data_IF_161437255146
#
_entry.id   IF_161437255146
#
_cell.length_a   1.000
_cell.length_b   1.000
_cell.length_c   1.000
_cell.angle_alpha   90.00
_cell.angle_beta   90.00
_cell.angle_gamma   90.00
#
_symmetry.space_group_name_H-M   'P 1'
#
loop_
_entity.id
_entity.type
_entity.pdbx_description
1 polymer ?
#
# COMPACT_ATOMS: atom_id res chain seq x y z
N UNK A 1 5.65 -24.99 22.65
CA UNK A 1 5.11 -23.63 23.67
C UNK A 1 5.39 -22.58 22.20
N UNK A 2 3.93 -21.99 22.10
CA UNK A 2 3.92 -21.35 21.14
C UNK A 2 4.28 -19.31 21.45
N UNK A 3 5.55 -19.86 20.97
CA UNK A 3 6.03 -18.04 20.83
C UNK A 3 5.26 -16.75 20.96
N UNK A 4 5.46 -16.20 22.44
CA UNK A 4 4.81 -15.13 21.94
C UNK A 4 5.61 -13.89 21.70
N UNK A 5 4.78 -13.56 20.69
CA UNK A 5 5.15 -12.49 19.76
C UNK A 5 4.64 -10.75 20.96
N UNK A 6 6.25 -10.22 21.13
CA UNK A 6 5.98 -9.45 21.62
C UNK A 6 6.48 -7.65 20.73
N UNK A 7 5.88 -6.47 20.55
CA UNK A 7 5.95 -5.36 20.07
C UNK A 7 6.08 -4.51 20.59
N UNK A 8 6.82 -3.24 20.39
CA UNK A 8 6.55 -1.93 20.82
C UNK A 8 5.49 -1.30 20.30
N UNK A 9 4.16 -0.84 20.67
CA UNK A 9 3.50 0.07 20.27
C UNK A 9 4.02 1.07 19.26
N UNK A 10 3.86 1.63 17.90
CA UNK A 10 3.88 2.73 17.24
C UNK A 10 3.72 3.75 17.70
N UNK A 11 2.93 4.53 18.52
CA UNK A 11 2.25 5.45 18.65
C UNK A 11 2.93 5.81 20.25
N UNK A 12 2.42 5.03 21.31
CA UNK A 12 2.65 5.42 22.51
C UNK A 12 4.22 4.22 23.26
N UNK A 13 4.58 3.81 22.37
CA UNK A 13 5.52 3.05 22.52
C UNK A 13 5.46 1.73 23.79
N UNK A 14 4.77 1.82 24.32
CA UNK A 14 4.17 0.76 25.41
C UNK A 14 4.21 -0.42 24.98
N UNK A 15 4.69 -2.13 25.44
CA UNK A 15 4.83 -3.18 25.06
C UNK A 15 3.62 -3.70 24.50
N UNK A 16 3.26 -4.80 24.08
CA UNK A 16 2.10 -5.52 24.11
C UNK A 16 2.16 -6.72 23.27
N UNK A 17 1.11 -7.35 23.38
CA UNK A 17 1.14 -8.74 22.64
C UNK A 17 0.11 -8.53 21.78
N UNK A 18 0.58 -8.31 20.50
CA UNK A 18 -0.31 -8.27 19.15
C UNK A 18 -0.89 -9.82 19.01
N UNK A 19 -2.60 -9.53 17.98
CA UNK A 19 -3.16 -11.04 18.35
C UNK A 19 -2.81 -11.25 16.45
N UNK A 20 -2.96 -10.61 15.83
CA UNK A 20 -2.95 -10.66 14.21
C UNK A 20 -2.34 -9.03 13.39
N UNK A 21 -1.05 -9.34 13.75
CA UNK A 21 -0.08 -8.54 13.14
C UNK A 21 0.00 -7.28 13.58
N UNK A 22 -0.88 -6.73 14.76
CA UNK A 22 -1.30 -5.27 15.16
C UNK A 22 0.11 -4.10 15.30
N UNK A 23 0.35 -3.31 14.63
CA UNK A 23 1.47 -2.23 15.12
C UNK A 23 1.14 -1.29 16.46
N UNK A 24 0.11 -1.12 16.94
CA UNK A 24 -0.39 -0.39 18.12
C UNK A 24 -0.89 -1.17 19.07
N UNK A 25 -0.99 -1.00 20.50
CA UNK A 25 -1.89 -1.71 21.46
C UNK A 25 -2.75 -1.34 21.42
N UNK A 26 -3.88 -2.04 22.37
CA UNK A 26 -5.22 -1.93 22.77
C UNK A 26 -5.75 -0.45 22.99
N UNK A 27 -5.30 0.02 24.07
CA UNK A 27 -5.68 1.32 24.51
C UNK A 27 -5.28 2.35 23.12
N UNK A 28 -4.49 2.43 22.14
CA UNK A 28 -4.25 3.02 21.30
C UNK A 28 -5.04 2.75 19.80
N UNK A 29 -5.80 1.65 19.78
CA UNK A 29 -6.58 1.42 19.06
C UNK A 29 -8.28 1.90 19.01
N UNK A 30 -8.68 1.95 20.66
CA UNK A 30 -9.66 2.06 21.33
C UNK A 30 -9.36 3.50 21.46
N UNK A 31 -8.84 4.35 21.41
CA UNK A 31 -9.15 5.94 21.67
C UNK A 31 -8.74 5.93 19.76
N UNK A 32 -8.35 5.50 18.46
CA UNK A 32 -8.44 5.39 17.32
C UNK A 32 -9.73 5.00 16.97
N UNK A 33 -10.86 4.07 17.32
CA UNK A 33 -11.91 4.11 17.38
C UNK A 33 -13.33 5.06 17.99
N UNK A 34 -13.28 5.44 19.37
CA UNK A 34 -13.89 6.97 19.79
C UNK A 34 -13.40 7.69 18.58
N UNK A 35 -12.49 8.15 18.10
CA UNK A 35 -12.48 9.36 17.54
C UNK A 35 -12.72 9.27 15.77
N UNK A 36 -12.79 7.74 15.41
CA UNK A 36 -13.85 7.45 14.43
C UNK A 36 -14.95 7.55 14.55
N UNK A 37 -15.72 7.45 15.70
CA UNK A 37 -17.04 7.25 16.12
C UNK A 37 -17.74 9.26 16.20
N UNK A 38 -16.55 9.78 16.87
CA UNK A 38 -16.98 11.36 16.81
C UNK A 38 -17.00 12.01 15.44
N UNK A 39 -15.99 11.46 14.75
CA UNK A 39 -15.81 12.04 13.04
C UNK A 39 -17.06 11.47 12.74
N UNK A 40 -17.72 10.08 12.48
CA UNK A 40 -19.09 9.88 12.03
C UNK A 40 -20.57 10.94 12.51
N UNK A 41 -20.20 10.92 13.74
CA UNK A 41 -21.28 11.74 14.37
C UNK A 41 -21.37 13.02 13.72
N UNK A 42 -20.27 13.83 13.87
CA UNK A 42 -20.34 15.17 13.12
C UNK A 42 -20.61 15.32 12.18
N UNK A 43 -20.08 14.04 11.14
CA UNK A 43 -20.93 14.18 9.22
C UNK A 43 -22.25 14.25 9.65
N UNK A 44 -22.80 13.00 10.55
CA UNK A 44 -24.15 13.38 10.33
C UNK A 44 -25.22 14.22 10.71
N UNK A 45 -24.21 15.10 12.27
CA UNK A 45 -24.50 15.99 12.36
C UNK A 45 -24.65 17.38 11.26
N UNK A 46 -23.63 17.05 10.52
CA UNK A 46 -23.12 18.45 9.49
C UNK A 46 -23.03 18.09 8.20
N UNK A 47 -24.12 17.60 7.39
CA UNK A 47 -24.52 17.07 6.05
C UNK A 47 -23.96 18.28 5.08
N UNK A 48 -23.51 18.20 4.46
CA UNK A 48 -22.55 18.85 3.18
C UNK A 48 -21.21 19.77 3.71
N UNK A 49 -20.90 19.17 4.45
CA UNK A 49 -19.43 20.01 5.15
C UNK A 49 -18.21 19.26 4.23
N UNK A 50 -16.83 19.94 4.23
CA UNK A 50 -16.07 19.55 3.33
C UNK A 50 -14.89 19.26 4.11
N UNK A 51 -14.23 18.27 3.77
CA UNK A 51 -12.65 17.42 4.16
C UNK A 51 -12.28 18.26 5.42
N UNK A 52 -11.84 19.56 4.88
CA UNK A 52 -11.38 20.30 5.74
C UNK A 52 -12.29 21.01 7.16
N UNK A 53 -13.33 21.14 6.65
CA UNK A 53 -14.28 21.70 8.23
C UNK A 53 -14.51 20.46 8.80
N UNK A 54 -14.58 19.29 8.33
CA UNK A 54 -14.75 18.09 9.32
C UNK A 54 -13.55 18.12 10.25
N UNK A 55 -12.24 18.28 9.88
CA UNK A 55 -10.71 17.99 10.10
C UNK A 55 -10.86 18.99 11.25
N UNK A 56 -11.90 20.24 11.36
CA UNK A 56 -11.44 21.53 12.32
C UNK A 56 -12.41 21.66 13.40
N UNK A 57 -13.64 20.68 12.72
CA UNK A 57 -15.23 20.45 13.86
C UNK A 57 -14.81 18.87 14.54
N UNK A 58 -14.40 18.36 14.36
CA UNK A 58 -14.35 16.92 14.52
C UNK A 58 -12.73 17.00 15.61
N UNK A 59 -12.08 17.82 15.40
CA UNK A 59 -10.84 17.73 16.23
C UNK A 59 -10.24 16.31 15.93
N UNK A 60 -10.42 15.69 14.89
CA UNK A 60 -9.62 14.53 14.51
C UNK A 60 -8.25 14.55 13.43
N UNK A 61 -7.32 13.66 13.76
CA UNK A 61 -6.15 13.92 12.92
C UNK A 61 -6.79 13.76 11.55
N UNK A 62 -5.74 14.46 10.53
CA UNK A 62 -6.35 14.44 9.03
C UNK A 62 -6.10 13.25 8.20
N UNK A 63 -5.18 12.65 9.32
CA UNK A 63 -4.76 11.00 8.74
C UNK A 63 -5.75 10.18 9.14
N UNK A 64 -6.56 10.18 9.70
CA UNK A 64 -7.69 9.64 10.55
C UNK A 64 -8.91 9.44 9.68
N UNK A 65 -9.22 10.81 9.26
CA UNK A 65 -10.42 11.49 8.35
C UNK A 65 -9.94 10.46 6.82
N UNK A 66 -8.83 10.77 6.36
CA UNK A 66 -8.71 10.22 5.06
C UNK A 66 -8.64 9.54 5.01
N UNK A 67 -7.97 8.53 5.93
CA UNK A 67 -8.15 6.69 6.11
C UNK A 67 -9.65 6.66 6.16
N UNK A 68 -10.44 6.80 6.93
CA UNK A 68 -11.97 7.13 6.96
C UNK A 68 -12.55 7.10 5.31
N UNK A 69 -12.20 8.35 4.71
CA UNK A 69 -13.00 8.69 3.21
C UNK A 69 -11.86 7.54 2.44
N UNK A 70 -10.80 7.04 2.53
CA UNK A 70 -10.26 5.75 1.68
C UNK A 70 -11.38 4.61 1.85
N UNK A 71 -11.59 4.25 3.18
CA UNK A 71 -12.01 3.18 3.22
C UNK A 71 -14.05 3.49 3.09
N UNK A 72 -14.21 3.99 2.41
CA UNK A 72 -15.59 4.36 1.90
C UNK A 72 -16.60 4.66 3.08
N UNK A 73 -16.30 4.84 4.38
CA UNK A 73 -17.16 5.21 5.44
C UNK A 73 -18.20 6.20 5.03
N UNK A 74 -17.92 7.37 4.39
CA UNK A 74 -18.54 8.60 4.02
C UNK A 74 -19.79 9.04 2.52
N UNK A 75 -19.26 7.47 1.71
CA UNK A 75 -20.46 7.31 0.46
C UNK A 75 -21.80 8.50 0.08
N UNK A 76 -22.46 7.16 1.43
CA UNK A 76 -23.37 7.63 1.51
C UNK A 76 -23.78 8.87 2.82
N UNK A 77 -23.19 9.59 3.50
CA UNK A 77 -23.23 10.23 4.57
C UNK A 77 -22.78 12.06 3.91
N UNK A 78 -23.72 12.33 2.70
CA UNK A 78 -23.27 13.81 2.78
C UNK A 78 -22.15 14.41 2.76
N UNK A 79 -21.18 13.83 2.69
CA UNK A 79 -19.81 14.47 3.15
C UNK A 79 -19.33 15.98 1.66
N UNK A 80 -19.30 16.66 1.39
CA UNK A 80 -19.56 17.12 -0.02
C UNK A 80 -17.57 17.03 -0.31
N UNK A 81 -17.55 16.51 -2.10
CA UNK A 81 -16.06 16.09 -3.12
C UNK A 81 -14.77 16.01 -1.76
N UNK A 82 -15.30 14.32 -0.96
CA UNK A 82 -14.29 14.15 -0.35
C UNK A 82 -13.56 13.60 -1.13
N UNK A 83 -12.08 14.59 -1.08
CA UNK A 83 -11.16 14.22 -1.49
C UNK A 83 -9.74 13.88 -0.43
N UNK A 84 -8.84 13.24 -0.88
CA UNK A 84 -8.01 12.74 0.00
C UNK A 84 -6.47 13.03 -0.66
N UNK A 85 -5.43 12.95 -0.38
CA UNK A 85 -4.00 13.14 -0.76
C UNK A 85 -3.69 11.75 -1.47
N UNK A 86 -3.30 11.80 -2.85
CA UNK A 86 -2.54 10.73 -3.23
C UNK A 86 -1.40 10.39 -2.21
N UNK A 87 -1.20 8.98 -2.15
CA UNK A 87 -0.63 8.23 -1.22
C UNK A 87 0.77 8.70 -1.84
N UNK A 88 1.32 8.80 -3.13
CA UNK A 88 2.33 9.31 -3.65
C UNK A 88 3.32 10.91 -3.84
N UNK A 89 2.24 11.36 -4.47
CA UNK A 89 2.00 12.75 -4.86
C UNK A 89 1.92 14.12 -4.02
N UNK A 90 0.72 13.37 -3.17
CA UNK A 90 -0.05 14.45 -2.25
C UNK A 90 -1.03 15.25 -2.70
N UNK A 91 -1.40 14.80 -4.63
CA UNK A 91 -2.54 15.34 -5.22
C UNK A 91 -3.70 14.69 -4.95
N UNK A 92 -5.22 15.81 -4.21
CA UNK A 92 -6.48 15.37 -4.30
C UNK A 92 -6.68 14.63 -5.07
N UNK A 93 -7.11 13.10 -4.44
CA UNK A 93 -8.75 12.75 -5.06
C UNK A 93 -9.39 12.31 -4.52
N UNK A 94 -10.46 11.58 -5.28
CA UNK A 94 -11.81 11.16 -4.52
C UNK A 94 -11.80 9.88 -4.59
N UNK A 95 -10.94 9.02 -5.67
CA UNK A 95 -11.02 7.28 -5.51
C UNK A 95 -9.32 7.26 -5.82
N UNK A 96 -9.45 5.49 -5.28
CA UNK A 96 -8.14 5.00 -5.96
C UNK A 96 -7.15 5.38 -4.54
N UNK A 97 -5.82 4.40 -4.67
CA UNK A 97 -4.73 5.22 -3.54
C UNK A 97 -4.03 6.19 -4.47
N UNK A 98 -3.29 6.25 -5.45
CA UNK A 98 -2.55 7.00 -6.35
C UNK A 98 -3.79 7.87 -7.66
N UNK A 99 -3.07 8.96 -7.74
CA UNK A 99 -3.70 9.73 -8.87
C UNK A 99 -3.26 9.08 -10.00
N UNK A 100 -3.98 9.51 -11.35
CA UNK A 100 -3.85 8.70 -12.76
C UNK A 100 -2.47 9.02 -13.04
N UNK A 101 -1.57 9.94 -12.88
CA UNK A 101 -0.56 10.46 -13.27
C UNK A 101 0.57 9.41 -12.64
N UNK A 102 0.60 9.46 -11.18
CA UNK A 102 1.08 8.60 -10.68
C UNK A 102 1.15 6.67 -10.66
N UNK A 103 -0.44 6.26 -11.06
CA UNK A 103 -0.65 5.00 -11.50
C UNK A 103 0.01 4.81 -12.57
N UNK A 104 -0.18 6.12 -14.09
CA UNK A 104 0.62 5.84 -14.87
C UNK A 104 1.88 5.57 -15.01
N UNK A 105 2.77 6.43 -13.83
CA UNK A 105 4.12 5.91 -14.14
C UNK A 105 4.31 5.00 -13.37
N UNK A 106 3.91 4.54 -12.14
CA UNK A 106 4.18 3.00 -11.78
C UNK A 106 3.87 1.92 -12.75
N UNK A 107 2.61 1.88 -13.96
CA UNK A 107 2.36 0.98 -14.75
C UNK A 107 3.54 0.74 -15.68
N UNK A 108 4.00 2.23 -15.99
CA UNK A 108 5.34 2.19 -17.04
C UNK A 108 6.19 1.72 -16.38
N UNK A 109 6.67 2.23 -15.10
CA UNK A 109 7.94 1.68 -14.54
C UNK A 109 7.95 -0.18 -14.58
N UNK A 110 6.68 -1.01 -13.82
CA UNK A 110 6.54 -2.36 -14.17
C UNK A 110 6.72 -2.64 -15.12
N UNK A 111 6.11 -1.86 -16.36
CA UNK A 111 6.18 -2.89 -18.01
C UNK A 111 7.87 -2.89 -18.47
N UNK A 112 8.61 -1.80 -17.99
CA UNK A 112 9.98 -1.74 -18.54
C UNK A 112 10.19 -2.48 -17.86
N UNK A 113 10.71 -2.81 -16.11
CA UNK A 113 10.85 -3.93 -15.25
C UNK A 113 10.93 -5.15 -15.64
N UNK A 114 9.78 -5.76 -16.58
CA UNK A 114 8.79 -7.15 -16.73
C UNK A 114 9.82 -7.10 -18.27
N UNK A 115 9.94 -5.97 -19.18
CA UNK A 115 10.68 -6.49 -20.44
C UNK A 115 12.49 -6.63 -20.36
N UNK A 116 12.53 -5.75 -19.00
CA UNK A 116 14.23 -6.04 -19.20
C UNK A 116 14.13 -7.27 -18.31
N UNK A 117 13.63 -7.87 -17.15
CA UNK A 117 13.63 -9.17 -16.82
C UNK A 117 13.73 -10.13 -18.06
N UNK A 118 12.85 -10.17 -19.02
CA UNK A 118 12.40 -11.26 -19.75
C UNK A 118 13.70 -11.03 -20.82
N UNK A 119 14.75 -10.40 -21.42
CA UNK A 119 15.67 -9.80 -21.93
C UNK A 119 16.64 -10.49 -20.59
N UNK A 120 16.77 -10.36 -19.83
CA UNK A 120 18.50 -10.83 -19.02
C UNK A 120 17.85 -12.08 -19.20
N UNK A 121 16.43 -13.09 -18.84
CA UNK A 121 16.01 -14.50 -19.31
C UNK A 121 16.75 -15.17 -20.37
N UNK A 122 16.02 -14.17 -21.42
CA UNK A 122 16.50 -14.91 -23.06
C UNK A 122 17.93 -14.77 -23.07
N UNK A 123 18.70 -14.01 -22.46
CA UNK A 123 20.23 -13.59 -22.71
C UNK A 123 20.87 -14.46 -22.09
N UNK A 124 20.24 -15.11 -20.90
CA UNK A 124 21.19 -16.49 -19.63
C UNK A 124 20.88 -17.66 -21.02
N UNK A 125 19.19 -17.65 -21.05
CA UNK A 125 18.65 -18.88 -21.75
C UNK A 125 19.79 -19.34 -23.14
N UNK A 126 20.27 -18.20 -23.92
CA UNK A 126 21.21 -18.39 -25.15
C UNK A 126 22.59 -18.75 -24.62
N UNK A 127 23.06 -18.11 -23.50
CA UNK A 127 24.48 -18.63 -23.47
C UNK A 127 24.66 -20.07 -23.13
N UNK A 128 23.26 -20.27 -21.97
CA UNK A 128 23.48 -21.54 -21.75
C UNK A 128 23.26 -22.50 -22.91
N UNK A 129 22.79 -22.66 -23.77
CA UNK A 129 22.38 -23.41 -25.24
C UNK A 129 23.83 -23.21 -26.28
N UNK A 130 24.35 -22.26 -26.37
CA UNK A 130 25.61 -22.32 -26.83
C UNK A 130 26.33 -22.72 -26.14
N UNK A 131 26.67 -22.61 -24.65
CA UNK A 131 27.78 -23.69 -23.71
C UNK A 131 27.16 -25.12 -23.92
N UNK A 132 26.10 -25.64 -24.20
CA UNK A 132 26.19 -27.26 -24.26
C UNK A 132 26.02 -27.25 -25.15
N UNK A 133 26.01 -26.42 -26.35
CA UNK A 133 26.22 -27.09 -28.12
C UNK A 133 27.76 -27.43 -28.56
N UNK A 134 28.44 -26.18 -27.72
CA UNK A 134 29.61 -26.08 -27.29
C UNK A 134 30.36 -27.62 -27.08
N UNK A 135 30.21 -27.99 -26.02
CA UNK A 135 30.34 -29.12 -25.47
C UNK A 135 30.09 -30.15 -26.18
N UNK A 136 28.97 -30.39 -26.73
CA UNK A 136 28.39 -31.20 -27.56
C UNK A 136 29.71 -31.84 -28.75
N UNK A 137 29.67 -30.76 -29.48
CA UNK A 137 30.86 -30.75 -30.62
C UNK A 137 32.07 -31.09 -30.05
N UNK A 138 32.78 -30.56 -28.79
CA UNK A 138 33.56 -31.39 -28.80
C UNK A 138 33.66 -32.99 -28.01
N UNK A 139 33.36 -33.08 -27.67
CA UNK A 139 32.79 -34.55 -27.37
C UNK A 139 32.66 -35.08 -28.75
N UNK A 140 32.16 -34.78 -29.73
CA UNK A 140 31.62 -35.76 -31.09
C UNK A 140 33.23 -35.70 -32.02
N UNK A 141 33.51 -34.64 -31.63
CA UNK A 141 35.24 -34.43 -32.36
C UNK A 141 36.27 -35.46 -31.48
N UNK A 142 35.91 -35.63 -30.63
CA UNK A 142 37.08 -35.82 -29.70
C UNK A 142 36.47 -37.60 -30.43
N UNK A 143 35.68 -38.32 -30.63
CA UNK A 143 35.02 -39.47 -31.07
C UNK A 143 35.80 -40.37 -32.71
N UNK A 144 35.76 -39.22 -33.35
CA UNK A 144 36.39 -39.31 -34.65
C UNK A 144 37.77 -39.68 -35.06
N UNK A 145 38.51 -39.53 -34.07
CA UNK A 145 40.31 -40.02 -33.85
C UNK A 145 40.05 -41.06 -33.08
#
# INVERSE_FOLDING_TARGET
MTKLNIRNCARCKKIFVPTSGEKICPECRAADLEMEERVKAYVRDHPGITVNELIEGSGAPPKLVWRMIQQGQFENSGLKNASYPCANCGKLITRDVYCSECLGKLKQNAQKFAKAMDSKRRTAEKKSQTFSDSMYDALDSSRSH
#
